data_IF_356011853076
#
_entry.id   IF_356011853076
#
_cell.length_a   1.000
_cell.length_b   1.000
_cell.length_c   1.000
_cell.angle_alpha   90.00
_cell.angle_beta   90.00
_cell.angle_gamma   90.00
#
_symmetry.space_group_name_H-M   'P 1'
#
loop_
_entity.id
_entity.type
_entity.pdbx_description
1 polymer ?
#
# COMPACT_ATOMS: atom_id res chain seq x y z
N UNK A 1 20.90 -10.47 11.31
CA UNK A 1 22.02 -9.23 10.82
C UNK A 1 20.66 -8.56 10.12
N UNK A 2 20.58 -6.93 10.49
CA UNK A 2 20.01 -6.13 10.02
C UNK A 2 20.28 -5.10 8.90
N UNK A 3 19.84 -5.70 7.63
CA UNK A 3 20.10 -4.66 6.49
C UNK A 3 19.74 -3.04 6.33
N UNK A 4 20.08 -2.44 6.14
CA UNK A 4 20.52 -0.74 6.72
C UNK A 4 20.96 -0.15 5.24
N UNK A 5 19.78 0.71 4.89
CA UNK A 5 20.19 1.91 3.79
C UNK A 5 19.71 3.08 4.53
N UNK A 6 20.60 4.09 4.26
CA UNK A 6 20.29 5.72 4.97
C UNK A 6 19.95 6.44 3.64
N UNK A 7 18.64 6.85 3.29
CA UNK A 7 18.14 7.68 2.67
C UNK A 7 17.68 8.88 2.85
N UNK A 8 18.04 10.13 2.02
CA UNK A 8 17.33 11.34 2.31
C UNK A 8 16.12 11.73 1.54
N UNK A 9 15.38 12.09 2.60
CA UNK A 9 13.66 12.78 2.23
C UNK A 9 14.33 14.15 0.70
N UNK A 10 13.60 13.61 -0.20
CA UNK A 10 13.54 14.62 -1.33
C UNK A 10 12.73 15.86 -1.45
N UNK A 11 12.32 15.99 -0.36
CA UNK A 11 11.79 17.63 0.49
C UNK A 11 9.90 17.38 -0.31
N UNK A 12 9.49 16.71 -1.16
CA UNK A 12 8.26 16.89 -1.97
C UNK A 12 7.03 16.28 -1.38
N UNK A 13 6.39 16.29 -1.11
CA UNK A 13 4.73 15.76 -0.54
C UNK A 13 3.98 15.48 -1.20
N UNK A 14 3.18 14.85 -1.36
CA UNK A 14 2.32 15.09 -2.49
C UNK A 14 0.87 13.90 -1.40
N UNK A 15 -0.19 14.93 -1.87
CA UNK A 15 -1.56 14.56 -0.37
C UNK A 15 -2.72 14.50 -2.02
N UNK A 16 -3.60 13.18 -2.01
CA UNK A 16 -4.03 13.33 -2.18
C UNK A 16 -5.84 12.40 -1.76
N UNK A 17 -6.78 13.38 -2.36
CA UNK A 17 -7.88 12.71 -1.58
C UNK A 17 -9.01 11.79 -2.68
N UNK A 18 -9.02 10.69 -2.49
CA UNK A 18 -9.56 9.54 -2.91
C UNK A 18 -11.49 9.31 -3.50
N UNK A 19 -11.93 9.58 -4.20
CA UNK A 19 -13.66 9.63 -4.23
C UNK A 19 -14.15 8.13 -4.40
N UNK A 20 -15.06 8.05 -3.58
CA UNK A 20 -16.40 6.84 -3.85
C UNK A 20 -16.02 6.27 -4.88
N UNK A 21 -15.90 5.07 -4.77
CA UNK A 21 -15.56 3.99 -5.63
C UNK A 21 -14.78 3.54 -6.85
N UNK A 22 -13.82 4.36 -6.36
CA UNK A 22 -12.07 4.19 -6.40
C UNK A 22 -12.01 2.86 -6.05
N UNK A 23 -10.81 2.80 -6.39
CA UNK A 23 -9.76 1.68 -6.10
C UNK A 23 -8.91 2.02 -5.75
N UNK A 24 -8.23 1.78 -4.56
CA UNK A 24 -7.22 2.56 -3.71
C UNK A 24 -5.62 1.97 -3.85
N UNK A 25 -5.85 0.87 -4.73
CA UNK A 25 -3.77 0.17 -4.71
C UNK A 25 -3.92 1.06 -6.36
N UNK A 26 -5.09 1.10 -6.63
CA UNK A 26 -4.71 1.62 -8.78
C UNK A 26 -4.91 3.11 -8.40
N UNK A 27 -5.61 3.75 -7.70
CA UNK A 27 -5.59 5.20 -7.03
C UNK A 27 -3.76 5.55 -6.89
N UNK A 28 -3.37 4.97 -6.02
CA UNK A 28 -2.14 5.00 -5.60
C UNK A 28 -0.98 4.84 -6.84
N UNK A 29 -1.38 3.71 -7.46
CA UNK A 29 -0.28 3.87 -8.65
C UNK A 29 -0.52 4.57 -9.81
N UNK A 30 -1.79 5.11 -9.57
CA UNK A 30 -1.77 6.32 -10.94
C UNK A 30 -1.35 7.48 -10.57
N UNK A 31 -1.42 7.78 -8.98
CA UNK A 31 -0.31 9.04 -8.33
C UNK A 31 0.51 9.11 -8.52
N UNK A 32 1.04 8.11 -8.18
CA UNK A 32 2.99 7.55 -8.34
C UNK A 32 3.30 7.95 -9.42
N UNK A 33 2.49 7.18 -11.11
CA UNK A 33 2.57 7.68 -12.31
C UNK A 33 2.83 9.04 -12.53
N UNK A 34 1.65 9.64 -12.19
CA UNK A 34 1.36 11.21 -12.48
C UNK A 34 2.59 12.31 -12.37
N UNK A 35 2.84 11.95 -11.03
CA UNK A 35 3.49 12.60 -10.41
C UNK A 35 5.11 12.62 -10.31
N UNK A 36 5.20 11.39 -10.72
CA UNK A 36 6.17 10.58 -11.29
C UNK A 36 7.29 10.12 -9.90
N UNK A 37 6.07 9.65 -9.16
CA UNK A 37 6.83 9.93 -7.66
C UNK A 37 7.10 8.32 -7.76
N UNK A 38 8.72 7.89 -8.06
CA UNK A 38 9.74 6.64 -7.98
C UNK A 38 9.62 5.99 -6.96
N UNK A 39 9.49 6.53 -5.18
CA UNK A 39 9.66 5.96 -4.46
C UNK A 39 9.20 7.05 -3.01
N UNK A 40 8.47 6.50 -2.35
CA UNK A 40 7.86 7.60 -1.30
C UNK A 40 7.31 6.75 0.11
N UNK A 41 7.35 6.95 0.93
CA UNK A 41 6.31 6.77 2.09
C UNK A 41 5.09 7.11 1.86
N UNK A 42 3.72 5.70 2.00
CA UNK A 42 2.66 6.49 1.66
C UNK A 42 2.10 5.99 3.48
N UNK A 43 1.11 7.10 3.66
CA UNK A 43 0.20 6.77 4.55
C UNK A 43 -1.00 7.39 4.39
N UNK A 44 -2.24 7.01 5.34
CA UNK A 44 -3.90 7.12 4.73
C UNK A 44 -5.13 6.45 5.49
N UNK A 45 -5.40 7.37 5.57
CA UNK A 45 -6.69 7.13 6.60
C UNK A 45 -8.63 7.32 5.69
N UNK A 46 -9.06 7.01 6.20
CA UNK A 46 -10.52 6.94 5.09
C UNK A 46 -11.46 5.76 5.65
N UNK A 47 -12.37 5.92 4.65
CA UNK A 47 -13.46 4.57 4.74
C UNK A 47 -13.89 4.00 3.45
N UNK A 48 -13.81 2.66 3.45
CA UNK A 48 -14.39 1.95 2.32
C UNK A 48 -15.36 1.28 2.40
N UNK A 49 -15.89 0.59 1.16
CA UNK A 49 -17.29 -0.29 1.32
C UNK A 49 -16.97 -1.38 0.91
N UNK A 50 -15.76 -1.93 0.42
CA UNK A 50 -14.89 -3.46 0.62
C UNK A 50 -13.71 -3.47 0.71
N UNK A 51 -13.39 -4.22 1.56
CA UNK A 51 -11.67 -4.50 1.68
C UNK A 51 -11.72 -5.63 0.90
N UNK A 52 -10.13 -6.00 0.51
CA UNK A 52 -9.97 -7.27 -0.34
C UNK A 52 -8.62 -6.94 -0.09
N UNK A 53 -8.06 -7.90 1.02
CA UNK A 53 -6.33 -7.65 1.55
C UNK A 53 -6.11 -9.58 1.79
N UNK A 54 -4.79 -9.63 1.89
CA UNK A 54 -4.17 -10.72 1.75
C UNK A 54 -3.36 -11.14 3.14
N UNK A 55 -2.64 -11.62 3.01
CA UNK A 55 -1.93 -12.84 3.99
C UNK A 55 -1.00 -13.66 2.90
N UNK A 56 0.73 -13.69 2.91
CA UNK A 56 1.81 -14.56 2.75
C UNK A 56 1.62 -15.68 3.15
N UNK A 57 1.21 -16.95 2.69
CA UNK A 57 1.67 -17.86 3.27
C UNK A 57 3.38 -18.48 2.88
N UNK A 58 3.83 -18.88 3.79
CA UNK A 58 5.30 -19.07 3.83
C UNK A 58 5.68 -20.21 3.34
N UNK A 59 4.62 -21.06 3.55
CA UNK A 59 4.76 -22.73 3.09
C UNK A 59 4.40 -22.98 1.65
N UNK A 60 3.66 -22.09 1.38
CA UNK A 60 2.79 -22.43 -0.23
C UNK A 60 3.29 -21.08 -0.91
N UNK A 61 4.19 -19.98 -0.46
CA UNK A 61 4.24 -19.46 -1.57
C UNK A 61 4.21 -18.57 -2.23
N UNK A 62 2.74 -18.33 -1.92
CA UNK A 62 1.49 -17.64 -2.27
C UNK A 62 0.32 -16.71 -0.94
N UNK A 63 -0.18 -15.59 -1.88
CA UNK A 63 -1.22 -14.49 -1.46
C UNK A 63 -2.15 -15.79 -0.95
N UNK A 64 -2.78 -15.62 0.37
CA UNK A 64 -4.13 -16.24 0.41
C UNK A 64 -4.86 -14.99 0.44
N UNK A 65 -6.11 -14.72 0.15
CA UNK A 65 -6.65 -13.48 0.18
C UNK A 65 -8.10 -13.37 0.58
N UNK A 66 -8.74 -12.35 1.57
CA UNK A 66 -10.02 -12.30 1.79
C UNK A 66 -10.79 -10.98 1.64
N UNK A 67 -12.06 -10.95 1.57
CA UNK A 67 -12.99 -10.05 1.26
C UNK A 67 -13.97 -9.82 2.50
N UNK A 68 -14.01 -8.57 2.54
CA UNK A 68 -15.00 -8.04 3.26
C UNK A 68 -15.56 -6.79 3.03
N UNK A 69 -17.11 -7.58 2.39
CA UNK A 69 -18.53 -6.72 1.64
C UNK A 69 -18.96 -5.92 2.87
N UNK A 70 -18.18 -4.81 3.41
CA UNK A 70 -19.15 -3.78 4.33
C UNK A 70 -18.54 -2.95 4.75
N UNK A 71 -19.28 -1.59 5.16
CA UNK A 71 -18.27 -0.33 5.47
C UNK A 71 -17.47 -0.31 6.63
N UNK A 72 -16.47 -0.07 6.35
CA UNK A 72 -15.18 -0.20 7.06
C UNK A 72 -14.58 1.41 7.34
N UNK A 73 -13.72 1.86 8.58
CA UNK A 73 -12.95 2.92 8.28
C UNK A 73 -11.66 2.38 8.19
N UNK A 74 -10.25 2.67 7.51
CA UNK A 74 -8.97 2.71 7.52
C UNK A 74 -8.93 3.33 8.61
N UNK A 75 -8.32 2.35 9.73
CA UNK A 75 -8.27 3.20 10.89
C UNK A 75 -6.36 3.01 11.03
N UNK A 76 -5.84 2.60 9.58
CA UNK A 76 -4.04 3.25 9.67
C UNK A 76 -3.96 2.19 7.74
N UNK A 77 -3.36 2.85 7.42
CA UNK A 77 -2.79 2.34 5.68
C UNK A 77 -1.23 2.93 6.01
N UNK A 78 -0.11 2.16 5.72
CA UNK A 78 1.08 2.13 5.82
C UNK A 78 1.51 1.47 4.99
N UNK A 79 2.85 2.22 4.12
CA UNK A 79 3.62 1.41 3.23
C UNK A 79 4.29 2.16 2.60
N UNK A 80 4.55 1.92 1.29
CA UNK A 80 6.22 2.62 0.30
C UNK A 80 5.71 1.94 -1.09
N UNK A 81 6.49 2.88 -2.13
CA UNK A 81 6.30 3.24 -3.17
C UNK A 81 7.63 2.72 -3.78
N UNK A 82 8.02 1.90 -4.55
CA UNK A 82 9.24 1.88 -5.29
C UNK A 82 9.63 1.21 -6.28
N UNK A 83 10.55 0.84 -6.82
CA UNK A 83 10.82 0.50 -8.15
C UNK A 83 11.29 -0.81 -8.45
N UNK A 84 10.78 -1.22 -9.42
CA UNK A 84 11.28 -2.51 -9.94
C UNK A 84 11.08 -2.99 -10.67
N UNK A 85 12.40 -2.99 -11.87
CA UNK A 85 12.62 -2.64 -13.20
C UNK A 85 11.77 -1.15 -13.69
N UNK A 86 10.75 -0.84 -14.36
CA UNK A 86 10.31 0.13 -15.20
C UNK A 86 9.04 0.15 -14.42
N UNK A 87 8.42 -0.26 -13.17
CA UNK A 87 7.67 -0.06 -12.44
C UNK A 87 7.37 0.12 -11.50
N UNK A 88 5.87 1.17 -10.98
CA UNK A 88 5.49 1.30 -9.48
C UNK A 88 4.79 0.28 -8.68
N UNK A 89 6.01 -0.12 -7.97
CA UNK A 89 5.56 -1.19 -7.02
C UNK A 89 4.81 -0.54 -5.77
N UNK A 90 3.57 -0.50 -5.57
CA UNK A 90 3.10 -0.28 -4.17
C UNK A 90 3.05 -1.14 -2.84
N UNK A 91 3.37 -0.96 -1.87
CA UNK A 91 3.29 -2.19 -0.78
C UNK A 91 3.06 -1.25 0.37
N UNK A 92 1.23 -1.76 0.21
CA UNK A 92 0.92 -1.16 1.19
C UNK A 92 0.08 -2.15 2.47
N UNK A 93 0.10 -2.44 3.32
CA UNK A 93 -0.63 -3.00 4.48
C UNK A 93 -1.42 -2.03 5.32
N UNK A 94 -2.93 -2.49 5.49
CA UNK A 94 -4.15 -2.00 6.17
C UNK A 94 -4.73 -2.13 7.40
N UNK A 95 -5.36 -1.80 8.10
CA UNK A 95 -5.74 -1.85 9.08
C UNK A 95 -7.13 -1.35 8.98
N UNK A 96 -8.19 -2.13 9.28
CA UNK A 96 -9.53 -1.67 8.74
C UNK A 96 -10.93 -2.24 10.17
N UNK A 97 -11.68 -1.10 10.32
CA UNK A 97 -12.83 -1.45 11.78
C UNK A 97 -14.04 -1.45 11.16
N UNK A 98 -14.65 -1.97 11.83
CA UNK A 98 -16.19 -2.29 11.90
C UNK A 98 -16.67 -0.96 12.77
N UNK A 99 -18.14 -1.09 12.54
CA UNK A 99 -18.59 -0.30 13.59
C UNK A 99 -18.64 -0.22 14.68
N UNK A 100 -18.49 -1.74 15.25
CA UNK A 100 -17.99 -2.03 16.56
C UNK A 100 -16.56 -1.99 17.38
N UNK A 101 -15.98 -1.54 15.72
CA UNK A 101 -14.31 -1.24 16.61
C UNK A 101 -13.23 -2.48 16.21
N UNK A 102 -14.19 -3.81 15.85
CA UNK A 102 -13.61 -4.78 15.28
C UNK A 102 -12.72 -4.37 13.91
N UNK A 103 -11.25 -4.65 14.21
CA UNK A 103 -10.12 -4.95 12.98
C UNK A 103 -9.98 -6.03 12.42
N UNK A 104 -9.86 -5.73 10.76
CA UNK A 104 -9.18 -6.69 9.95
C UNK A 104 -8.02 -5.91 9.33
N UNK A 105 -7.38 -6.70 9.22
CA UNK A 105 -5.97 -6.32 8.95
C UNK A 105 -5.46 -7.33 7.52
N UNK A 106 -4.46 -6.38 6.65
CA UNK A 106 -3.69 -7.37 5.65
C UNK A 106 -2.68 -6.36 4.61
N UNK A 107 -2.25 -7.32 4.07
CA UNK A 107 -1.93 -6.65 2.74
C UNK A 107 -2.75 -5.77 1.74
N UNK A 108 -2.76 -4.78 0.80
CA UNK A 108 -3.69 -4.62 0.03
C UNK A 108 -3.44 -4.61 -1.26
N UNK A 109 -4.60 -5.20 -1.86
CA UNK A 109 -5.04 -5.81 -2.99
C UNK A 109 -5.94 -4.78 -4.02
N UNK A 110 -6.06 -5.35 -4.67
CA UNK A 110 -6.91 -4.33 -5.91
C UNK A 110 -8.40 -5.07 -4.71
N UNK A 111 -9.15 -4.34 -5.35
CA UNK A 111 -10.62 -4.73 -5.04
C UNK A 111 -11.06 -3.73 -3.22
N UNK A 112 -9.92 -3.05 -2.89
CA UNK A 112 -10.38 -2.00 -1.35
C UNK A 112 -11.26 -0.88 -2.66
N UNK A 113 -12.49 -0.77 -2.03
CA UNK A 113 -13.53 0.55 -2.78
C UNK A 113 -13.64 1.64 -1.78
N UNK A 114 -13.39 2.69 -2.22
CA UNK A 114 -13.52 3.87 -1.00
C UNK A 114 -14.97 3.83 -0.98
N UNK A 115 -15.38 4.31 0.16
CA UNK A 115 -16.93 4.63 0.46
C UNK A 115 -17.41 6.15 1.05
N UNK A 116 -16.35 7.02 1.34
CA UNK A 116 -16.53 8.54 1.64
C UNK A 116 -15.49 8.92 0.97
N UNK A 117 -14.56 8.19 1.48
CA UNK A 117 -12.86 9.21 1.02
C UNK A 117 -11.69 8.41 1.49
N UNK A 118 -10.60 8.46 1.43
CA UNK A 118 -9.18 8.20 1.27
C UNK A 118 -8.34 9.46 1.32
N UNK A 119 -7.87 9.47 2.36
CA UNK A 119 -6.88 10.78 2.29
C UNK A 119 -5.78 10.21 2.28
N UNK A 120 -5.03 10.41 1.52
CA UNK A 120 -3.15 9.82 0.69
C UNK A 120 -2.61 10.82 1.40
N UNK A 121 -1.61 10.81 2.06
CA UNK A 121 0.10 11.12 2.06
C UNK A 121 1.09 10.66 1.71
N UNK A 122 2.01 11.14 0.47
CA UNK A 122 3.11 10.41 -0.05
C UNK A 122 3.97 10.86 0.38
N UNK A 123 5.08 10.74 1.24
CA UNK A 123 6.54 11.73 1.14
C UNK A 123 7.23 10.80 0.38
N UNK A 124 7.72 11.92 -0.71
CA UNK A 124 8.95 11.19 -1.59
C UNK A 124 10.49 11.08 -0.85
N UNK A 125 10.94 10.24 -1.12
CA UNK A 125 12.43 9.56 -0.70
C UNK A 125 13.16 9.15 -1.83
N UNK A 126 14.61 9.28 -1.49
CA UNK A 126 15.56 8.76 -2.55
C UNK A 126 15.36 7.20 -2.97
N UNK A 127 16.14 7.03 -3.71
CA UNK A 127 15.53 6.08 -4.82
C UNK A 127 15.53 4.38 -3.49
N UNK A 128 14.32 3.86 -3.63
CA UNK A 128 14.47 2.60 -3.27
C UNK A 128 13.72 1.94 -4.72
N UNK A 129 14.45 0.63 -4.35
CA UNK A 129 14.34 -0.32 -5.28
C UNK A 129 13.96 -2.05 -4.85
N UNK A 130 13.14 -2.66 -5.49
CA UNK A 130 13.24 -4.35 -4.70
C UNK A 130 13.91 -4.92 -6.42
N UNK A 131 14.35 -6.46 -5.36
CA UNK A 131 14.73 -7.52 -6.02
C UNK A 131 14.34 -8.55 -6.07
N UNK A 132 13.50 -9.76 -7.21
CA UNK A 132 13.12 -10.68 -6.46
C UNK A 132 14.21 -11.63 -5.32
N UNK A 133 13.46 -12.04 -4.47
CA UNK A 133 13.94 -12.76 -3.11
C UNK A 133 14.03 -14.18 -3.49
N UNK A 134 14.90 -14.87 -3.53
CA UNK A 134 14.85 -16.47 -4.17
C UNK A 134 13.97 -17.52 -2.88
N UNK A 135 13.93 -17.19 -2.28
CA UNK A 135 13.64 -17.99 -0.77
C UNK A 135 12.46 -17.70 -0.67
N UNK A 136 11.40 -16.48 -0.09
CA UNK A 136 10.10 -16.92 -1.25
C UNK A 136 9.45 -16.30 -1.83
N UNK A 137 9.97 -15.87 -3.11
CA UNK A 137 10.02 -15.55 -4.57
C UNK A 137 8.81 -13.97 -4.79
N UNK A 138 9.24 -13.20 -3.29
CA UNK A 138 8.89 -11.75 -3.23
C UNK A 138 10.10 -10.93 -3.86
N UNK A 139 9.27 -9.57 -4.16
CA UNK A 139 9.83 -8.87 -4.71
C UNK A 139 10.47 -7.58 -3.34
N UNK A 140 11.37 -7.94 -2.97
CA UNK A 140 11.85 -7.15 -1.16
C UNK A 140 12.66 -6.02 -1.80
N UNK A 141 12.80 -5.04 -1.14
CA UNK A 141 13.41 -3.95 -1.21
C UNK A 141 15.18 -4.62 -0.75
N UNK A 142 15.42 -3.97 -2.32
CA UNK A 142 17.00 -4.05 -2.15
C UNK A 142 17.45 -2.82 -1.68
N UNK A 143 18.38 -3.61 0.00
CA UNK A 143 18.62 -2.83 0.38
C UNK A 143 20.61 -3.59 0.71
#
# INVERSE_FOLDING_TARGET
>A
MVRVQEIKPVGRVVVARLEPGEDILHSIENVAKEKELRSAHVSMIGAVSRAHLGYFDREEKEYKDFTIEKDLEIVSGLGNIAKHEDRYVVHVHVVAADETGRCYGGHLLEGCKVSVTIELVMTEVDELKRARDNLTGLNLLKI
#
